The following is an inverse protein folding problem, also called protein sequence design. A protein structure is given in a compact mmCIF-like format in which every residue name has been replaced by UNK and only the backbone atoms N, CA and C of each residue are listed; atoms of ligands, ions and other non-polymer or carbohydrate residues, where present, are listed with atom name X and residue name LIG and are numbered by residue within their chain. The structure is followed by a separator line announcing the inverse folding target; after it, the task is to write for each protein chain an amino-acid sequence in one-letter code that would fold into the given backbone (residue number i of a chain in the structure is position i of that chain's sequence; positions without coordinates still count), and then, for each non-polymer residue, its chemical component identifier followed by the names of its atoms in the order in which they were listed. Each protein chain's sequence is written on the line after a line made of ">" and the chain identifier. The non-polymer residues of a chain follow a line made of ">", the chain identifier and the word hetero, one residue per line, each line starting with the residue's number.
data_IF_555878658694
#
_entry.id   IF_555878658694
#
_cell.length_a   1.000
_cell.length_b   1.000
_cell.length_c   1.000
_cell.angle_alpha   90.00
_cell.angle_beta   90.00
_cell.angle_gamma   90.00
#
_symmetry.space_group_name_H-M   'P 1'
#
loop_
_entity.id
_entity.type
_entity.pdbx_description
1 polymer ?
#
# COMPACT_ATOMS: atom_id res chain seq x y z
N UNK A 1 15.48 42.56 21.15
CA UNK A 1 15.22 40.72 21.53
C UNK A 1 13.82 40.79 21.65
N UNK A 2 13.01 39.57 21.03
CA UNK A 2 12.05 38.90 21.39
C UNK A 2 11.92 37.87 20.75
N UNK A 3 12.83 36.72 20.23
CA UNK A 3 12.61 35.51 20.00
C UNK A 3 11.52 34.76 20.72
N UNK A 4 10.35 34.40 20.55
CA UNK A 4 9.92 33.75 21.31
C UNK A 4 10.35 32.31 21.18
N UNK A 5 10.97 31.77 22.25
CA UNK A 5 11.69 30.12 22.39
C UNK A 5 10.62 28.85 22.75
N UNK A 6 10.80 28.13 21.59
CA UNK A 6 9.28 26.81 21.85
C UNK A 6 8.38 26.55 20.69
N UNK A 7 9.08 26.90 19.84
CA UNK A 7 8.40 25.59 18.49
C UNK A 7 9.28 24.90 18.02
N UNK A 8 9.01 23.71 18.63
CA UNK A 8 9.78 22.57 18.25
C UNK A 8 10.13 22.33 16.80
N UNK A 9 11.11 22.65 16.31
CA UNK A 9 11.89 21.94 15.43
C UNK A 9 11.32 21.08 14.37
N UNK A 10 10.21 21.96 13.22
CA UNK A 10 9.44 20.26 12.93
C UNK A 10 10.37 19.37 12.12
N UNK A 11 11.67 19.46 11.75
CA UNK A 11 12.48 18.09 12.04
C UNK A 11 13.27 17.43 12.78
N UNK A 12 12.52 17.74 14.30
CA UNK A 12 13.09 16.66 15.32
C UNK A 12 11.69 15.87 15.48
N UNK A 13 10.14 16.45 15.67
CA UNK A 13 9.06 15.64 15.83
C UNK A 13 9.17 14.78 14.59
N UNK A 14 9.76 14.75 13.01
CA UNK A 14 9.57 14.03 12.20
C UNK A 14 10.77 12.89 11.90
N UNK A 15 11.71 13.35 12.92
CA UNK A 15 12.66 12.55 13.39
C UNK A 15 12.42 11.55 14.46
N UNK A 16 11.88 11.79 15.50
CA UNK A 16 10.80 11.14 16.72
C UNK A 16 10.11 10.50 15.55
N UNK A 17 8.90 10.76 15.41
CA UNK A 17 8.02 9.76 15.13
C UNK A 17 8.25 9.02 13.39
N UNK A 18 9.38 9.05 13.07
CA UNK A 18 10.28 8.31 12.30
C UNK A 18 11.03 6.89 13.14
N UNK A 19 12.00 7.20 14.10
CA UNK A 19 12.82 6.45 14.82
C UNK A 19 11.49 5.46 15.85
N UNK A 20 10.32 6.27 16.33
CA UNK A 20 8.91 5.44 16.68
C UNK A 20 8.68 4.18 16.00
N UNK A 21 8.25 4.34 14.82
CA UNK A 21 7.84 4.02 13.82
C UNK A 21 8.88 2.94 13.50
N UNK A 22 9.78 3.20 13.30
CA UNK A 22 11.33 2.12 12.67
C UNK A 22 11.27 0.91 14.60
N UNK A 23 11.44 1.72 15.51
CA UNK A 23 10.88 0.49 16.56
C UNK A 23 10.12 -0.31 16.74
N UNK A 24 8.94 0.40 17.00
CA UNK A 24 7.78 -0.54 16.19
C UNK A 24 7.58 -1.72 15.63
N UNK A 25 8.37 -1.34 14.36
CA UNK A 25 8.59 -2.26 13.47
C UNK A 25 9.64 -3.48 13.77
N UNK A 26 10.76 -2.67 14.50
CA UNK A 26 11.97 -3.61 14.69
C UNK A 26 11.26 -4.52 16.01
N UNK A 27 10.85 -4.03 16.89
CA UNK A 27 9.66 -5.10 17.97
C UNK A 27 8.93 -6.04 17.59
N UNK A 28 7.93 -5.27 16.46
CA UNK A 28 7.06 -6.53 15.56
C UNK A 28 7.73 -7.68 14.67
N UNK A 29 9.01 -7.47 14.38
CA UNK A 29 9.68 -8.42 13.86
C UNK A 29 10.91 -8.84 14.76
N UNK A 30 10.87 -8.57 15.81
CA UNK A 30 11.42 -9.85 16.80
C UNK A 30 10.72 -10.31 18.35
N UNK A 31 9.50 -10.05 18.21
CA UNK A 31 8.63 -10.30 18.89
C UNK A 31 8.47 -12.09 18.66
N UNK A 32 7.78 -12.52 19.67
CA UNK A 32 7.56 -14.28 19.11
C UNK A 32 5.88 -14.47 18.98
N UNK A 33 5.46 -13.31 19.27
CA UNK A 33 3.95 -12.99 19.00
C UNK A 33 3.80 -11.56 18.69
N UNK A 34 3.14 -11.37 17.35
CA UNK A 34 3.24 -10.00 16.84
C UNK A 34 2.04 -9.55 16.85
N UNK A 35 1.64 -8.33 17.24
CA UNK A 35 0.43 -7.55 17.91
C UNK A 35 0.01 -6.58 16.62
N UNK A 36 0.26 -6.18 15.68
CA UNK A 36 0.37 -5.29 14.67
C UNK A 36 0.56 -5.73 13.22
N UNK A 37 1.72 -5.71 13.30
CA UNK A 37 1.89 -6.21 11.69
C UNK A 37 1.14 -7.88 11.01
N UNK A 38 0.76 -7.23 10.26
CA UNK A 38 -0.02 -8.66 9.54
C UNK A 38 0.72 -9.42 8.17
N UNK A 39 0.71 -10.35 8.18
CA UNK A 39 1.56 -11.12 6.85
C UNK A 39 2.92 -10.90 7.15
N UNK A 40 3.53 -10.90 8.33
CA UNK A 40 4.84 -10.70 8.45
C UNK A 40 5.68 -12.04 7.40
N UNK A 41 5.24 -13.11 8.06
CA UNK A 41 5.94 -14.15 7.82
C UNK A 41 5.37 -14.70 5.80
N UNK A 42 4.99 -13.51 5.44
CA UNK A 42 4.67 -13.42 3.77
C UNK A 42 5.54 -12.81 3.23
N UNK A 43 6.96 -13.89 2.60
CA UNK A 43 7.89 -13.61 1.66
C UNK A 43 7.43 -12.11 0.62
N UNK A 44 6.71 -13.07 -0.60
CA UNK A 44 6.03 -12.45 -1.59
C UNK A 44 5.30 -10.98 -1.38
N UNK A 45 4.00 -11.59 -0.35
CA UNK A 45 3.44 -9.90 0.38
C UNK A 45 4.29 -8.47 0.91
N UNK A 46 5.25 -8.89 1.39
CA UNK A 46 6.25 -8.18 1.95
C UNK A 46 7.39 -8.01 0.71
N UNK A 47 8.11 -8.71 -0.04
CA UNK A 47 8.87 -7.85 -0.75
C UNK A 47 8.32 -7.22 -2.25
N UNK A 48 7.09 -7.54 -2.77
CA UNK A 48 6.57 -6.58 -3.60
C UNK A 48 5.96 -5.48 -3.41
N UNK A 49 5.30 -5.35 -1.94
CA UNK A 49 5.43 -3.91 -1.68
C UNK A 49 6.49 -3.26 -1.56
N UNK A 50 7.55 -3.64 -0.27
CA UNK A 50 9.07 -3.21 -0.70
C UNK A 50 9.31 -2.46 -1.53
N UNK A 51 9.49 -3.67 -2.57
CA UNK A 51 10.46 -3.26 -3.78
C UNK A 51 9.31 -2.20 -4.90
N UNK A 52 8.34 -2.25 -4.85
CA UNK A 52 7.19 -1.04 -5.87
C UNK A 52 7.46 -0.08 -4.85
N UNK A 53 7.35 0.45 -3.31
CA UNK A 53 7.34 1.45 -2.98
C UNK A 53 8.81 2.09 -3.30
N UNK A 54 9.74 0.94 -3.16
CA UNK A 54 11.39 1.64 -3.22
C UNK A 54 12.07 2.33 -4.60
N UNK A 55 11.38 1.31 -5.51
CA UNK A 55 11.45 1.88 -7.17
C UNK A 55 10.47 3.14 -7.98
N UNK A 56 9.49 3.08 -6.58
CA UNK A 56 8.74 4.81 -6.88
C UNK A 56 9.68 5.53 -6.41
N UNK A 57 10.06 5.30 -5.18
CA UNK A 57 11.01 6.84 -4.58
C UNK A 57 12.03 7.07 -5.52
N UNK A 58 12.77 6.04 -5.51
CA UNK A 58 13.80 6.40 -6.42
C UNK A 58 13.85 6.87 -8.05
N UNK A 59 12.75 6.57 -8.71
CA UNK A 59 12.25 7.09 -9.66
C UNK A 59 12.13 8.14 -9.70
N UNK A 60 11.03 8.90 -9.03
CA UNK A 60 10.22 9.86 -8.55
C UNK A 60 11.92 10.47 -8.35
N UNK A 61 12.21 10.39 -7.08
CA UNK A 61 13.85 11.45 -6.59
C UNK A 61 14.38 11.14 -8.10
N UNK A 62 14.93 10.53 -8.67
CA UNK A 62 15.57 11.14 -9.77
C UNK A 62 15.12 11.88 -10.63
N UNK A 63 13.86 11.85 -10.93
CA UNK A 63 12.98 12.98 -11.86
C UNK A 63 13.14 14.05 -11.15
N UNK A 64 12.81 14.16 -10.19
CA UNK A 64 12.62 15.97 -9.45
C UNK A 64 14.05 16.43 -9.34
N UNK A 65 15.19 15.76 -8.94
CA UNK A 65 16.50 16.02 -9.09
C UNK A 65 16.67 16.63 -10.45
N UNK A 66 16.15 16.23 -11.66
CA UNK A 66 16.50 17.06 -13.26
C UNK A 66 16.53 18.35 -12.90
N UNK A 67 15.66 19.21 -12.20
CA UNK A 67 15.66 20.41 -12.27
C UNK A 67 17.23 21.14 -11.59
N UNK A 68 17.87 20.44 -10.78
CA UNK A 68 18.87 21.10 -10.60
C UNK A 68 20.08 20.65 -10.60
N UNK A 69 20.21 19.27 -11.63
CA UNK A 69 20.78 18.29 -11.82
C UNK A 69 20.74 17.17 -12.80
N UNK A 70 20.85 18.46 -14.40
CA UNK A 70 20.05 17.45 -15.28
C UNK A 70 20.67 16.32 -15.91
N UNK A 71 19.58 14.93 -16.03
CA UNK A 71 20.53 13.90 -16.40
C UNK A 71 19.74 12.65 -17.56
N UNK A 72 20.32 12.47 -18.50
CA UNK A 72 19.49 11.49 -18.99
C UNK A 72 18.65 10.14 -18.56
N UNK A 73 18.97 10.07 -17.85
CA UNK A 73 17.97 8.85 -16.95
C UNK A 73 17.22 9.39 -16.19
N UNK A 74 16.93 10.52 -16.09
CA UNK A 74 15.70 11.36 -15.45
C UNK A 74 14.69 12.10 -16.57
N UNK A 75 15.30 12.23 -17.85
CA UNK A 75 14.05 12.56 -19.01
C UNK A 75 13.79 11.04 -19.45
N UNK A 76 14.32 10.21 -19.34
CA UNK A 76 13.91 9.10 -20.14
C UNK A 76 12.88 8.74 -18.33
N UNK A 77 13.25 8.38 -17.28
CA UNK A 77 12.08 8.13 -16.34
C UNK A 77 10.61 9.43 -16.14
N UNK A 78 11.09 10.61 -16.94
CA UNK A 78 10.17 11.57 -17.23
C UNK A 78 8.62 10.79 -18.41
N UNK A 79 9.84 10.05 -19.58
CA UNK A 79 9.12 10.44 -20.69
C UNK A 79 8.21 8.93 -20.09
N UNK A 80 8.59 8.07 -19.80
CA UNK A 80 8.18 6.56 -19.74
C UNK A 80 6.67 6.97 -18.70
N UNK A 81 6.99 8.13 -17.76
CA UNK A 81 6.02 8.73 -16.82
C UNK A 81 4.55 9.20 -17.72
N UNK A 82 5.47 9.83 -18.21
CA UNK A 82 4.25 10.86 -19.24
C UNK A 82 3.67 9.73 -20.44
N UNK A 83 4.28 8.70 -20.90
CA UNK A 83 3.51 7.90 -21.49
C UNK A 83 2.60 6.42 -20.58
N UNK A 84 3.24 6.56 -19.60
CA UNK A 84 1.71 5.99 -18.32
C UNK A 84 1.07 6.81 -17.98
N UNK A 85 0.90 8.35 -18.12
CA UNK A 85 -0.01 9.46 -17.51
C UNK A 85 -0.82 9.44 -18.87
N UNK A 86 -0.35 9.06 -19.98
CA UNK A 86 -1.36 9.26 -21.33
C UNK A 86 -2.28 8.13 -21.35
N UNK A 87 -2.15 6.90 -20.60
CA UNK A 87 -2.91 5.66 -20.22
C UNK A 87 -3.82 5.77 -19.39
N UNK A 88 -3.59 6.70 -18.00
CA UNK A 88 -4.43 6.19 -16.89
C UNK A 88 -4.65 7.74 -16.69
N UNK A 89 -4.27 8.02 -17.68
CA UNK A 89 -5.58 9.76 -17.46
C UNK A 89 -6.41 9.99 -18.40
N UNK A 90 -7.41 8.88 -17.77
CA UNK A 90 -9.04 9.11 -18.88
C UNK A 90 -10.15 9.71 -17.97
N UNK A 91 -10.89 9.92 -18.23
CA UNK A 91 -12.54 10.57 -17.51
C UNK A 91 -12.67 9.84 -16.26
N UNK A 92 -12.67 10.05 -15.22
CA UNK A 92 -12.81 9.33 -14.27
C UNK A 92 -12.00 8.65 -13.07
N UNK A 93 -10.89 8.84 -14.27
CA UNK A 93 -9.61 7.42 -13.20
C UNK A 93 -9.14 8.56 -12.12
N UNK A 94 -8.58 7.57 -10.88
CA UNK A 94 -8.04 8.49 -9.79
C UNK A 94 -6.84 9.11 -10.16
N UNK A 95 -6.22 9.01 -11.42
CA UNK A 95 -4.39 9.83 -11.62
C UNK A 95 -5.38 11.26 -12.31
N UNK A 96 -6.29 10.83 -13.09
CA UNK A 96 -6.84 12.29 -13.38
C UNK A 96 -7.86 13.27 -11.94
N UNK A 97 -7.94 12.41 -11.11
CA UNK A 97 -8.72 12.99 -9.64
C UNK A 97 -7.66 13.96 -8.69
N UNK A 98 -6.41 13.19 -9.45
CA UNK A 98 -5.04 13.73 -8.58
C UNK A 98 -4.91 15.39 -9.53
N UNK A 99 -4.96 15.03 -10.80
CA UNK A 99 -4.31 16.19 -11.57
C UNK A 99 -5.30 17.00 -11.41
N UNK A 100 -6.80 17.28 -11.76
CA UNK A 100 -7.94 17.75 -11.32
C UNK A 100 -7.66 18.80 -9.86
N UNK A 101 -7.34 18.15 -8.66
CA UNK A 101 -6.87 18.59 -7.10
C UNK A 101 -6.07 19.48 -7.02
N UNK A 102 -5.38 19.12 -8.30
CA UNK A 102 -3.99 19.97 -7.81
C UNK A 102 -4.22 21.41 -7.94
N UNK A 103 -3.77 22.40 -7.12
CA UNK A 103 -4.40 23.75 -7.20
C UNK A 103 -4.25 24.67 -8.26
N UNK A 104 -4.78 25.14 -8.77
CA UNK A 104 -4.82 26.15 -9.95
C UNK A 104 -3.68 27.03 -10.24
N UNK A 105 -3.22 27.81 -9.14
CA UNK A 105 -1.97 28.78 -9.06
C UNK A 105 -0.86 28.40 -8.67
N UNK A 106 -0.72 26.70 -8.95
CA UNK A 106 0.49 25.79 -8.54
C UNK A 106 1.42 26.44 -10.44
N UNK A 107 2.62 26.01 -10.28
CA UNK A 107 3.45 26.78 -11.40
C UNK A 107 3.83 25.38 -12.13
N UNK A 108 3.40 25.38 -13.44
CA UNK A 108 3.27 24.40 -14.37
C UNK A 108 4.46 23.42 -14.33
N UNK A 109 5.24 23.05 -14.19
CA UNK A 109 6.34 22.68 -13.76
C UNK A 109 5.98 21.42 -12.79
N UNK A 110 5.54 21.80 -11.28
CA UNK A 110 4.87 21.21 -10.41
C UNK A 110 3.43 20.70 -10.80
N UNK A 111 2.70 21.16 -11.17
CA UNK A 111 1.62 20.25 -11.92
C UNK A 111 1.70 19.22 -12.88
N UNK A 112 2.68 19.20 -13.79
CA UNK A 112 3.53 18.43 -14.74
C UNK A 112 4.19 17.29 -13.74
N UNK A 113 4.98 17.42 -12.76
CA UNK A 113 5.46 16.83 -12.03
C UNK A 113 4.08 15.78 -11.16
N UNK A 114 3.29 16.30 -10.65
CA UNK A 114 2.24 15.41 -9.85
C UNK A 114 1.29 14.63 -10.88
N UNK A 115 1.19 15.12 -11.97
CA UNK A 115 0.45 14.05 -12.92
C UNK A 115 1.83 12.98 -13.39
N UNK A 116 2.20 12.98 -13.53
CA UNK A 116 3.63 12.39 -14.09
C UNK A 116 4.03 11.17 -12.72
N UNK A 117 4.25 11.38 -11.88
CA UNK A 117 4.16 11.17 -10.40
C UNK A 117 2.90 10.03 -10.16
N UNK A 118 1.29 10.61 -10.27
CA UNK A 118 0.49 10.05 -9.69
C UNK A 118 0.62 8.81 -10.82
N UNK A 119 0.25 9.10 -11.98
CA UNK A 119 0.20 8.07 -13.52
C UNK A 119 1.83 7.04 -13.18
N UNK A 120 3.19 7.16 -12.68
CA UNK A 120 4.04 6.42 -12.48
C UNK A 120 3.54 5.69 -11.03
N UNK A 121 3.42 6.24 -10.02
CA UNK A 121 2.71 5.37 -8.83
C UNK A 121 1.72 4.26 -8.51
N UNK A 122 0.71 5.11 -9.31
CA UNK A 122 -0.94 4.32 -9.64
C UNK A 122 -0.24 3.03 -10.21
N UNK A 123 0.41 3.22 -11.80
CA UNK A 123 0.87 2.23 -12.72
C UNK A 123 1.61 0.63 -11.96
N UNK A 124 2.15 1.41 -11.56
CA UNK A 124 3.75 0.67 -10.59
C UNK A 124 2.76 -0.08 -9.14
N UNK A 125 2.10 0.78 -8.85
CA UNK A 125 0.83 -0.09 -7.55
C UNK A 125 -0.33 -0.87 -7.81
N UNK A 126 -0.62 -1.24 -9.21
CA UNK A 126 -1.71 -2.23 -9.80
C UNK A 126 -0.95 -3.05 -10.40
N UNK A 127 0.40 -2.41 -10.72
CA UNK A 127 1.41 -3.87 -11.62
C UNK A 127 1.91 -4.64 -9.79
N UNK A 128 1.70 -4.05 -9.08
CA UNK A 128 2.02 -4.60 -7.73
C UNK A 128 0.61 -5.73 -7.06
N UNK A 129 -0.33 -5.30 -7.07
CA UNK A 129 -1.69 -6.35 -7.32
C UNK A 129 -1.60 -7.04 -8.66
N UNK A 130 -1.48 -6.86 -9.43
CA UNK A 130 -1.68 -8.18 -10.46
C UNK A 130 -0.29 -8.97 -10.31
N UNK A 131 0.70 -8.61 -9.84
CA UNK A 131 2.16 -9.33 -9.45
C UNK A 131 1.40 -10.49 -8.36
N UNK A 132 1.04 -10.10 -7.18
CA UNK A 132 0.28 -10.42 -6.13
C UNK A 132 -0.56 -12.01 -6.54
N UNK A 133 -1.80 -11.04 -7.42
CA UNK A 133 -2.87 -11.96 -7.30
C UNK A 133 -2.05 -13.34 -8.36
N UNK A 134 -1.34 -13.03 -9.22
CA UNK A 134 -1.03 -14.11 -10.29
C UNK A 134 -0.23 -15.01 -9.39
N UNK A 135 1.05 -14.50 -8.18
CA UNK A 135 1.39 -15.38 -6.67
C UNK A 135 0.48 -16.23 -6.66
N UNK A 136 -0.43 -15.71 -6.12
CA UNK A 136 -1.84 -16.19 -4.88
C UNK A 136 -2.35 -17.43 -6.01
N UNK A 137 -2.94 -16.75 -7.12
CA UNK A 137 -3.59 -17.71 -8.46
C UNK A 137 -3.19 -18.67 -9.12
N UNK A 138 -1.62 -18.31 -9.59
CA UNK A 138 -0.96 -19.63 -10.13
C UNK A 138 -0.09 -20.19 -9.86
N UNK A 139 0.79 -19.26 -8.82
CA UNK A 139 1.92 -20.00 -8.00
C UNK A 139 1.33 -20.98 -6.67
N UNK A 140 0.37 -20.87 -6.25
CA UNK A 140 -0.04 -21.83 -5.43
C UNK A 140 0.35 -21.26 -4.01
N UNK A 141 0.85 -20.26 -3.39
CA UNK A 141 0.57 -19.24 -2.57
C UNK A 141 -0.24 -19.40 -1.19
N UNK A 142 0.33 -19.93 -0.31
CA UNK A 142 1.32 -20.07 0.80
C UNK A 142 1.75 -21.38 0.68
N UNK A 143 1.33 -22.49 -0.05
CA UNK A 143 1.43 -23.91 0.05
C UNK A 143 2.65 -24.47 0.07
N UNK A 144 3.27 -24.17 -1.38
CA UNK A 144 4.65 -24.03 -1.77
C UNK A 144 6.27 -24.10 -0.91
N UNK A 145 6.09 -23.18 -0.26
CA UNK A 145 7.40 -23.06 0.53
C UNK A 145 7.01 -23.14 2.63
N UNK A 146 6.43 -23.35 2.68
CA UNK A 146 5.96 -24.47 4.46
C UNK A 146 4.44 -24.52 4.71
N UNK A 147 4.64 -24.50 6.20
CA UNK A 147 3.63 -24.79 6.78
C UNK A 147 2.89 -22.69 7.18
N UNK A 148 2.14 -22.46 6.25
CA UNK A 148 1.65 -21.17 7.07
C UNK A 148 0.70 -20.71 7.87
N UNK A 149 1.20 -20.06 9.12
CA UNK A 149 0.41 -20.13 10.64
C UNK A 149 -0.28 -18.68 10.38
N UNK A 150 -1.36 -19.09 10.14
CA UNK A 150 -2.70 -18.18 10.66
C UNK A 150 -2.56 -17.11 10.99
N UNK A 151 -2.31 -17.71 12.40
CA UNK A 151 -2.28 -17.03 14.02
C UNK A 151 -1.42 -16.11 13.78
N UNK A 152 0.16 -16.68 13.31
CA UNK A 152 1.14 -15.43 13.38
C UNK A 152 1.30 -14.47 12.12
N UNK A 153 0.40 -14.95 11.26
CA UNK A 153 0.34 -13.56 9.98
C UNK A 153 -1.08 -12.81 10.32
N UNK A 154 -1.72 -12.81 11.18
CA UNK A 154 -3.09 -12.19 11.33
C UNK A 154 -3.36 -12.63 13.04
N UNK A 155 -2.14 -11.54 13.33
CA UNK A 155 -2.43 -11.68 15.30
C UNK A 155 -3.89 -10.54 15.61
N UNK A 156 -4.28 -9.61 14.74
CA UNK A 156 -5.38 -8.67 15.15
C UNK A 156 -6.69 -9.74 14.65
N UNK A 157 -6.46 -10.87 13.92
CA UNK A 157 -7.77 -12.03 13.40
C UNK A 157 -8.04 -12.45 14.69
N UNK A 158 -9.29 -12.47 15.89
CA UNK A 158 -9.69 -12.85 16.66
C UNK A 158 -10.76 -13.91 16.42
N UNK A 159 -10.60 -15.23 17.05
CA UNK A 159 -11.46 -16.06 16.20
C UNK A 159 -12.27 -16.91 17.05
N UNK A 160 -12.25 -16.57 18.20
CA UNK A 160 -13.17 -16.69 19.72
C UNK A 160 -14.53 -15.85 19.82
N UNK A 161 -14.74 -14.63 19.05
CA UNK A 161 -16.32 -13.84 18.73
C UNK A 161 -17.56 -14.42 18.42
N UNK A 162 -17.07 -15.54 18.29
CA UNK A 162 -18.66 -16.79 17.76
C UNK A 162 -18.49 -16.14 16.22
N UNK A 163 -18.79 -17.46 16.15
CA UNK A 163 -19.14 -17.58 14.39
C UNK A 163 -18.06 -18.16 13.39
N UNK A 164 -17.94 -18.73 11.83
CA UNK A 164 -17.09 -19.01 10.89
C UNK A 164 -15.86 -18.42 11.06
N UNK A 165 -15.01 -18.64 11.48
CA UNK A 165 -13.56 -18.00 10.98
C UNK A 165 -13.38 -17.85 9.51
N UNK A 166 -13.91 -19.06 8.61
CA UNK A 166 -13.87 -18.72 6.81
C UNK A 166 -14.65 -17.38 6.82
N UNK A 167 -16.11 -17.58 7.09
CA UNK A 167 -17.10 -16.26 6.70
C UNK A 167 -16.09 -15.11 7.21
N UNK A 168 -16.00 -14.95 8.36
CA UNK A 168 -15.14 -13.50 9.45
C UNK A 168 -14.11 -13.39 8.11
N UNK A 169 -13.43 -14.08 7.68
CA UNK A 169 -11.76 -13.95 7.02
C UNK A 169 -12.23 -13.76 5.37
N UNK A 170 -13.55 -14.17 5.11
CA UNK A 170 -13.96 -13.41 3.82
C UNK A 170 -14.58 -11.97 3.58
N UNK A 171 -15.48 -11.79 4.96
CA UNK A 171 -16.02 -10.58 5.46
C UNK A 171 -15.11 -9.43 4.99
N UNK A 172 -14.09 -10.05 5.66
CA UNK A 172 -12.73 -9.00 5.59
C UNK A 172 -12.35 -8.66 4.58
N UNK A 173 -11.72 -9.92 4.12
CA UNK A 173 -11.30 -9.89 2.98
C UNK A 173 -12.02 -8.64 1.79
N UNK A 174 -13.11 -8.93 1.43
CA UNK A 174 -13.95 -8.14 0.90
C UNK A 174 -14.03 -6.72 1.14
N UNK A 175 -13.96 -6.54 2.75
CA UNK A 175 -13.99 -5.29 2.89
C UNK A 175 -12.65 -4.49 2.64
N UNK A 176 -11.24 -4.98 3.01
CA UNK A 176 -10.26 -4.74 2.55
C UNK A 176 -10.19 -4.15 0.68
N UNK A 177 -10.95 -5.12 0.01
CA UNK A 177 -10.84 -5.05 -1.37
C UNK A 177 -11.48 -3.99 -1.98
N UNK A 178 -12.74 -3.60 -1.45
CA UNK A 178 -13.51 -3.10 -1.67
C UNK A 178 -13.07 -1.24 -1.18
N UNK A 179 -12.41 -1.19 0.16
CA UNK A 179 -11.64 -0.20 0.66
C UNK A 179 -10.26 0.46 -0.26
N UNK A 180 -9.34 -0.68 -1.02
CA UNK A 180 -8.90 -0.77 -2.16
C UNK A 180 -8.93 0.15 -2.82
N UNK A 181 -10.06 -0.18 -3.41
CA UNK A 181 -10.66 0.83 -4.74
C UNK A 181 -11.49 1.57 -4.54
N UNK A 182 -12.00 2.22 -3.44
CA UNK A 182 -12.60 3.31 -3.31
C UNK A 182 -11.14 4.05 -2.59
N UNK A 183 -10.51 4.09 -1.81
CA UNK A 183 -9.70 4.93 -1.28
C UNK A 183 -8.91 5.53 -2.56
N UNK A 184 -8.26 4.99 -3.16
CA UNK A 184 -7.23 5.96 -4.73
C UNK A 184 -8.51 7.30 -5.04
N UNK A 185 -9.72 7.58 -4.94
CA UNK A 185 -10.69 8.04 -5.63
C UNK A 185 -11.23 9.36 -4.38
N UNK A 186 -11.02 8.46 -3.17
CA UNK A 186 -11.52 9.04 -1.57
C UNK A 186 -10.54 10.38 -1.54
N UNK A 187 -9.27 9.50 -1.00
CA UNK A 187 -8.14 10.54 -0.51
C UNK A 187 -7.47 11.35 -1.52
N UNK A 188 -7.20 11.82 -2.41
CA UNK A 188 -7.12 13.25 -2.82
C UNK A 188 -8.01 13.74 -3.05
N UNK A 189 -9.55 13.87 -2.73
CA UNK A 189 -10.78 14.46 -3.04
C UNK A 189 -10.73 15.20 -1.15
N UNK A 190 -10.55 14.51 -0.03
CA UNK A 190 -10.41 14.34 1.15
C UNK A 190 -9.19 15.43 1.60
N UNK A 191 -8.38 15.17 0.72
CA UNK A 191 -7.24 16.46 0.93
C UNK A 191 -7.02 17.52 0.39
N UNK A 192 -8.29 17.76 -0.49
CA UNK A 192 -8.66 18.85 -0.82
C UNK A 192 -9.33 19.66 -0.31
N UNK A 193 -10.21 19.29 0.35
CA UNK A 193 -11.34 19.74 1.02
C UNK A 193 -10.83 20.24 2.51
N UNK A 194 -9.68 19.15 2.93
CA UNK A 194 -8.87 19.66 4.28
C UNK A 194 -7.88 20.70 3.82
N UNK A 195 -7.32 20.75 2.62
CA UNK A 195 -6.36 22.13 2.59
C UNK A 195 -7.10 23.67 2.38
N UNK A 196 -8.80 23.39 1.56
CA UNK A 196 -9.46 24.27 1.92
C UNK A 196 -9.88 24.48 3.28
N UNK A 197 -10.47 24.33 4.09
CA UNK A 197 -10.44 24.18 5.25
C UNK A 197 -9.83 24.91 6.32
N UNK A 198 -8.31 24.67 6.30
CA UNK A 198 -7.59 25.05 6.99
C UNK A 198 -6.22 26.00 6.28
N UNK A 199 -6.86 26.68 5.12
CA UNK A 199 -6.15 27.42 4.31
C UNK A 199 -4.51 26.66 4.17
N UNK A 200 -4.09 25.85 4.01
CA UNK A 200 -2.60 25.57 4.14
C UNK A 200 -2.31 25.90 2.72
N UNK A 201 -2.00 27.07 2.25
CA UNK A 201 -0.94 27.25 1.52
C UNK A 201 0.75 27.23 1.46
N UNK A 202 0.55 25.62 2.52
CA UNK A 202 2.41 25.51 2.08
C UNK A 202 2.80 24.83 0.42
N UNK A 203 3.72 25.48 0.43
CA UNK A 203 4.76 24.69 -0.96
C UNK A 203 4.99 23.52 -0.44
N UNK A 204 3.96 22.97 -0.89
CA UNK A 204 5.02 21.39 -1.07
C UNK A 204 6.61 20.96 -1.56
N UNK A 205 7.34 20.75 -0.80
CA UNK A 205 8.34 20.59 -1.64
C UNK A 205 8.68 19.00 -1.87
N UNK A 206 9.35 18.52 -3.39
CA UNK A 206 9.07 17.68 -4.23
C UNK A 206 9.15 16.42 -3.00
N UNK A 207 10.16 16.39 -2.13
CA UNK A 207 10.45 15.23 -0.94
C UNK A 207 9.18 15.05 -0.20
N UNK A 208 8.18 16.43 -0.01
CA UNK A 208 6.97 15.55 0.34
C UNK A 208 5.58 14.79 -0.53
N UNK A 209 5.94 15.68 -1.73
CA UNK A 209 4.99 15.33 -2.94
C UNK A 209 5.19 13.69 -3.01
N UNK A 210 6.65 13.43 -3.13
CA UNK A 210 6.68 11.76 -3.08
C UNK A 210 6.33 11.10 -2.64
N UNK A 211 6.63 11.28 -1.22
CA UNK A 211 5.58 10.70 0.15
C UNK A 211 4.26 10.50 -0.21
N UNK A 212 3.31 11.77 -0.23
CA UNK A 212 2.01 11.35 -0.56
C UNK A 212 1.40 11.08 -1.40
N UNK A 213 2.04 11.19 -2.63
CA UNK A 213 1.66 10.27 -3.76
C UNK A 213 2.07 8.73 -3.71
N UNK A 214 3.22 8.67 -3.12
CA UNK A 214 4.00 6.80 -2.83
C UNK A 214 2.67 6.46 -2.05
N UNK A 215 2.11 7.17 -0.87
CA UNK A 215 1.20 6.42 0.07
C UNK A 215 -0.18 6.67 -0.58
N UNK A 216 -0.58 7.77 -1.17
CA UNK A 216 -2.20 7.56 -2.06
C UNK A 216 -2.00 6.21 -2.80
N UNK A 217 -0.92 6.15 -3.73
CA UNK A 217 -0.68 5.00 -4.60
C UNK A 217 -0.75 3.69 -3.72
N UNK A 218 -0.05 3.50 -2.41
CA UNK A 218 0.24 2.04 -2.38
C UNK A 218 -0.32 1.79 -1.01
N UNK A 219 -1.15 2.57 -0.38
CA UNK A 219 -1.72 2.21 0.58
C UNK A 219 -3.08 1.49 0.24
N UNK A 220 -3.79 1.64 -0.97
CA UNK A 220 -5.01 1.18 -1.07
C UNK A 220 -4.58 -0.28 -1.99
N UNK A 221 -3.63 0.08 -2.96
CA UNK A 221 -2.83 -1.19 -3.32
C UNK A 221 -2.84 -2.31 -1.82
N UNK A 222 -2.08 -2.37 -1.09
CA UNK A 222 -1.91 -2.99 -0.28
C UNK A 222 -3.06 -3.22 0.90
N UNK A 223 -4.26 -3.06 0.34
CA UNK A 223 -5.34 -3.29 1.18
C UNK A 223 -5.64 -4.29 0.65
N UNK A 224 -5.99 -4.16 -0.95
CA UNK A 224 -6.33 -5.25 -2.10
C UNK A 224 -5.30 -6.60 -1.76
N UNK A 225 -4.43 -6.64 -1.78
CA UNK A 225 -3.48 -7.63 -2.11
C UNK A 225 -3.47 -8.42 -0.36
N UNK A 226 -3.76 -7.36 0.99
CA UNK A 226 -4.25 -7.87 2.18
C UNK A 226 -5.73 -8.63 1.86
N UNK A 227 -6.41 -8.32 1.25
CA UNK A 227 -7.81 -9.01 1.13
C UNK A 227 -7.57 -10.46 0.53
N UNK A 228 -6.82 -10.24 -0.94
CA UNK A 228 -6.64 -11.32 -1.67
C UNK A 228 -5.79 -12.64 -1.07
N UNK A 229 -5.09 -11.86 0.04
CA UNK A 229 -4.55 -12.92 0.42
C UNK A 229 -5.38 -13.58 1.86
N UNK A 230 -6.36 -12.63 2.64
CA UNK A 230 -7.66 -13.26 3.58
C UNK A 230 -8.45 -14.37 2.82
N UNK A 231 -8.32 -13.92 1.45
CA UNK A 231 -9.34 -14.95 0.80
C UNK A 231 -8.84 -16.30 0.46
N UNK A 232 -8.24 -15.93 0.13
CA UNK A 232 -7.06 -17.35 -0.29
C UNK A 232 -6.70 -18.01 1.20
N UNK A 233 -6.17 -17.80 2.47
CA UNK A 233 -6.17 -18.02 3.64
C UNK A 233 -7.64 -18.78 4.18
N UNK A 234 -8.35 -18.32 3.33
CA UNK A 234 -10.01 -18.72 4.34
C UNK A 234 -10.38 -19.96 2.97
N UNK A 235 -9.77 -20.14 1.68
CA UNK A 235 -9.75 -21.15 0.68
C UNK A 235 -9.33 -22.45 1.45
N UNK A 236 -8.39 -21.74 1.71
CA UNK A 236 -6.86 -23.45 2.44
C UNK A 236 -7.26 -24.00 3.86
N UNK A 237 -8.45 -23.11 4.45
CA UNK A 237 -9.03 -24.01 5.89
C UNK A 237 -10.23 -24.80 5.20
N UNK A 238 -10.90 -24.34 4.39
CA UNK A 238 -11.94 -24.99 3.67
C UNK A 238 -11.69 -26.23 3.46
N UNK A 239 -10.46 -26.14 2.67
CA UNK A 239 -9.90 -27.30 1.83
C UNK A 239 -9.32 -28.44 3.10
N UNK A 240 -8.60 -27.68 3.42
CA UNK A 240 -7.96 -28.82 4.73
C UNK A 240 -9.31 -28.98 5.37
N UNK A 241 -10.60 -28.34 6.07
CA UNK A 241 -11.53 -28.91 6.69
C UNK A 241 -11.98 -30.28 6.01
N UNK A 242 -12.23 -30.09 4.41
CA UNK A 242 -12.86 -31.20 3.70
C UNK A 242 -12.00 -32.11 3.68
N UNK A 243 -10.49 -32.17 3.53
CA UNK A 243 -9.58 -33.55 3.40
C UNK A 243 -9.59 -34.41 4.71
N UNK A 244 -9.81 -33.33 5.95
CA UNK A 244 -9.70 -33.72 7.14
C UNK A 244 -11.39 -34.87 7.73
N UNK A 245 -12.53 -34.81 7.08
CA UNK A 245 -13.68 -35.04 7.45
C UNK A 245 -13.65 -36.25 6.47
N UNK A 246 -13.04 -36.29 4.97
CA UNK A 246 -12.60 -37.60 4.22
C UNK A 246 -11.98 -38.42 5.13
N UNK A 247 -11.00 -38.00 5.68
CA UNK A 247 -10.21 -39.13 6.46
C UNK A 247 -10.95 -39.28 7.41
N UNK A 248 -11.56 -38.64 7.80
CA UNK A 248 -12.65 -39.49 8.89
C UNK A 248 -13.74 -40.02 8.73
N UNK A 249 -14.22 -40.37 7.56
CA UNK A 249 -15.08 -41.21 6.77
C UNK A 249 -14.49 -42.07 6.40
N UNK A 250 -13.42 -42.13 5.46
CA UNK A 250 -12.56 -43.74 5.52
C UNK A 250 -12.25 -44.64 6.82
N UNK A 251 -11.86 -43.38 8.07
CA UNK A 251 -11.44 -44.38 9.02
C UNK A 251 -12.70 -44.81 9.39
N UNK A 252 -14.00 -44.65 9.51
CA UNK A 252 -14.77 -45.23 10.14
C UNK A 252 -15.75 -46.43 9.06
N UNK A 253 -15.19 -46.49 7.94
CA UNK A 253 -15.47 -47.37 7.09
C UNK A 253 -14.69 -48.65 6.84
N UNK A 254 -13.51 -48.50 7.30
CA UNK A 254 -12.61 -49.22 7.40
C UNK A 254 -13.00 -50.21 8.72
N UNK A 255 -13.35 -49.75 9.82
CA UNK A 255 -13.74 -50.83 10.75
C UNK A 255 -15.17 -51.84 10.72
#
# INVERSE_FOLDING_TARGET
>A
MLTSPGAPDSSQIVILLAFVAGLLVFVEYNAASPSILEFRFAAPYNRIKFSGVAISVVMLSVIARNVSDPSSLAVLLADVGAAMRSILDFPYSPVRLVILLTPPNSAPAIAEFVGIAAALCYGISLLMVAIFVLIVRVLGWPVRRGAFNVWMNLPLFDPTGGGDVVQKLNREAGINISLGFVLPFLTPVLVSVLSWLFETGAVLDAKTLIWIICAWAFLPAGLVMRGVAMHRVAELIIAKRRRVYAKAQDALQAI
#
